data_IF_749686743220
#
_entry.id   IF_749686743220
#
_cell.length_a   1.000
_cell.length_b   1.000
_cell.length_c   1.000
_cell.angle_alpha   90.00
_cell.angle_beta   90.00
_cell.angle_gamma   90.00
#
_symmetry.space_group_name_H-M   'P 1'
#
loop_
_entity.id
_entity.type
_entity.pdbx_description
1 polymer ?
#
# COMPACT_ATOMS: atom_id res chain seq x y z
N UNK A 1 4.72 -14.70 1.18
CA UNK A 1 3.94 -13.42 2.04
C UNK A 1 2.77 -13.87 2.10
N UNK A 2 1.68 -14.41 1.47
CA UNK A 2 0.07 -14.52 1.93
C UNK A 2 0.40 -15.58 3.15
N UNK A 3 0.81 -16.82 3.40
CA UNK A 3 1.20 -17.53 4.46
C UNK A 3 1.77 -16.75 5.48
N UNK A 4 2.32 -15.94 5.80
CA UNK A 4 2.86 -15.09 6.16
C UNK A 4 1.57 -14.26 7.14
N UNK A 5 0.91 -13.45 6.18
CA UNK A 5 -0.31 -12.90 6.84
C UNK A 5 -1.34 -13.80 7.36
N UNK A 6 -2.03 -15.08 6.49
CA UNK A 6 -2.48 -16.02 7.44
C UNK A 6 -2.59 -16.27 8.90
N UNK A 7 -0.71 -16.73 9.32
CA UNK A 7 -0.40 -17.69 10.33
C UNK A 7 -0.34 -16.52 10.80
N UNK A 8 0.38 -14.99 10.95
CA UNK A 8 0.03 -13.84 11.94
C UNK A 8 -1.34 -13.19 12.20
N UNK A 9 -2.12 -13.09 11.50
CA UNK A 9 -3.64 -13.13 11.08
C UNK A 9 -4.53 -14.55 12.18
N UNK A 10 -3.97 -15.44 12.07
CA UNK A 10 -4.43 -17.30 12.41
C UNK A 10 -5.63 -17.55 12.03
N UNK A 11 -6.21 -16.45 11.12
CA UNK A 11 -7.51 -16.76 10.01
C UNK A 11 -7.31 -16.32 8.35
N UNK A 12 -8.52 -17.07 7.36
CA UNK A 12 -8.71 -16.91 6.46
C UNK A 12 -7.67 -18.21 5.46
N UNK A 13 -7.83 -18.21 4.58
CA UNK A 13 -7.38 -19.53 4.01
C UNK A 13 -6.99 -19.14 2.64
N UNK A 14 -5.83 -19.73 2.24
CA UNK A 14 -4.91 -19.37 0.97
C UNK A 14 -5.55 -20.84 0.04
N UNK A 15 -5.48 -20.09 -1.49
CA UNK A 15 -6.29 -20.80 -2.40
C UNK A 15 -5.47 -20.62 -3.67
N UNK A 16 -5.96 -21.80 -4.81
CA UNK A 16 -5.33 -21.14 -5.65
C UNK A 16 -4.21 -22.37 -6.28
N UNK A 17 -3.30 -22.50 -6.95
CA UNK A 17 -3.17 -21.80 -8.34
C UNK A 17 -4.39 -21.23 -9.17
N UNK A 18 -4.91 -20.20 -9.00
CA UNK A 18 -5.63 -19.97 -10.20
C UNK A 18 -5.46 -18.91 -11.59
N UNK A 19 -5.69 -20.04 -12.40
CA UNK A 19 -5.16 -19.40 -14.21
C UNK A 19 -5.88 -18.59 -14.34
N UNK A 20 -5.71 -16.94 -15.15
CA UNK A 20 -6.16 -15.76 -15.11
C UNK A 20 -5.83 -16.02 -16.96
N UNK A 21 -6.98 -14.92 -17.19
CA UNK A 21 -7.10 -15.42 -19.12
C UNK A 21 -6.18 -15.10 -19.58
N UNK A 22 -4.66 -14.64 -19.24
CA UNK A 22 -3.95 -14.58 -19.92
C UNK A 22 -2.77 -15.23 -19.59
N UNK A 23 -2.97 -16.48 -18.97
CA UNK A 23 -2.49 -17.58 -18.80
C UNK A 23 -1.74 -17.76 -17.42
N UNK A 24 -1.34 -16.35 -16.83
CA UNK A 24 -0.45 -16.08 -15.42
C UNK A 24 -1.06 -17.27 -14.25
N UNK A 25 -0.93 -17.47 -13.08
CA UNK A 25 -1.07 -17.73 -12.27
C UNK A 25 -1.27 -16.99 -10.70
N UNK A 26 -2.82 -17.13 -9.91
CA UNK A 26 -2.57 -16.20 -9.15
C UNK A 26 -2.93 -17.22 -8.01
N UNK A 27 -2.27 -16.82 -6.71
CA UNK A 27 -2.22 -16.88 -4.91
C UNK A 27 -3.60 -16.27 -4.69
N UNK A 28 -4.43 -16.63 -3.54
CA UNK A 28 -5.23 -16.02 -3.32
C UNK A 28 -5.92 -16.31 -1.88
N UNK A 29 -5.15 -15.30 -0.84
CA UNK A 29 -5.54 -15.30 0.70
C UNK A 29 -7.15 -14.55 1.11
N UNK A 30 -8.15 -15.35 1.16
CA UNK A 30 -9.58 -15.51 1.06
C UNK A 30 -9.89 -15.37 2.06
N UNK A 31 -10.82 -14.42 2.90
CA UNK A 31 -11.33 -13.92 3.86
C UNK A 31 -13.06 -13.79 3.87
N UNK A 32 -13.42 -15.34 4.75
CA UNK A 32 -14.78 -15.69 5.11
C UNK A 32 -15.74 -14.28 5.24
N UNK A 33 -16.84 -13.94 5.23
CA UNK A 33 -18.15 -13.23 5.50
C UNK A 33 -17.66 -12.96 6.93
N UNK A 34 -18.10 -14.00 7.89
CA UNK A 34 -16.92 -14.29 8.94
C UNK A 34 -16.08 -13.85 9.88
N UNK A 35 -15.32 -14.27 8.97
CA UNK A 35 -13.55 -13.39 8.89
C UNK A 35 -13.59 -11.84 9.20
N UNK A 36 -14.31 -11.47 7.85
CA UNK A 36 -14.52 -9.87 8.26
C UNK A 36 -14.93 -9.38 8.98
N UNK A 37 -16.01 -9.96 9.13
CA UNK A 37 -17.69 -9.27 10.41
C UNK A 37 -16.74 -9.14 12.03
N UNK A 38 -16.17 -10.78 12.47
CA UNK A 38 -16.02 -10.70 13.58
C UNK A 38 -14.88 -10.42 14.00
N UNK A 39 -13.51 -10.82 12.60
CA UNK A 39 -12.06 -10.59 13.38
C UNK A 39 -11.30 -9.26 12.92
N UNK A 40 -11.34 -8.96 11.25
CA UNK A 40 -10.85 -8.44 11.01
C UNK A 40 -11.32 -6.92 10.70
N UNK A 41 -12.27 -6.54 10.32
CA UNK A 41 -12.70 -5.39 10.79
C UNK A 41 -12.86 -4.83 12.10
N UNK A 42 -13.27 -5.54 13.13
CA UNK A 42 -12.88 -5.38 14.40
C UNK A 42 -11.68 -5.44 15.09
N UNK A 43 -10.81 -5.60 14.40
CA UNK A 43 -8.94 -5.89 14.85
C UNK A 43 -8.69 -3.92 14.04
N UNK A 44 -9.41 -3.70 12.75
CA UNK A 44 -8.98 -2.30 12.25
C UNK A 44 -9.46 -1.34 13.08
N UNK A 45 -10.86 -1.55 13.89
CA UNK A 45 -11.41 -0.68 14.07
C UNK A 45 -10.53 -0.22 15.98
N UNK A 46 -10.26 -1.34 16.73
CA UNK A 46 -9.85 -1.41 17.78
C UNK A 46 -8.50 -0.79 17.41
N UNK A 47 -7.48 -0.58 16.58
CA UNK A 47 -6.41 0.00 16.06
C UNK A 47 -6.25 1.32 15.89
N UNK A 48 -7.54 2.11 15.04
CA UNK A 48 -7.40 3.09 14.67
C UNK A 48 -6.77 2.94 13.14
N UNK A 49 -7.03 1.48 12.70
CA UNK A 49 -6.94 1.67 11.63
C UNK A 49 -7.78 1.92 10.35
N UNK A 50 -7.63 2.71 9.59
CA UNK A 50 -8.49 2.58 8.25
C UNK A 50 -7.92 2.64 6.66
N UNK A 51 -9.05 3.02 5.50
CA UNK A 51 -8.30 3.12 4.82
C UNK A 51 -8.16 4.58 4.21
N UNK A 52 -6.61 4.75 3.22
CA UNK A 52 -6.34 5.69 3.09
C UNK A 52 -6.35 6.31 2.02
N UNK A 53 -7.80 5.22 0.88
CA UNK A 53 -7.76 5.70 -0.27
C UNK A 53 -9.58 5.66 -0.49
N UNK A 54 -10.18 6.71 -1.34
CA UNK A 54 -11.41 6.75 -1.28
C UNK A 54 -12.39 5.47 -1.72
N UNK A 55 -11.62 4.74 -3.23
CA UNK A 55 -12.03 3.87 -3.30
C UNK A 55 -12.60 2.97 -2.12
N UNK A 56 -11.26 2.65 -1.49
CA UNK A 56 -11.34 1.50 -0.52
C UNK A 56 -12.29 1.44 0.89
N UNK A 57 -12.47 2.97 0.89
CA UNK A 57 -13.55 3.79 2.04
C UNK A 57 -15.13 3.10 1.38
N UNK A 58 -14.98 2.97 0.55
CA UNK A 58 -16.03 3.05 -0.11
C UNK A 58 -16.80 1.63 0.04
N UNK A 59 -15.54 0.63 -0.66
CA UNK A 59 -15.92 -1.00 -0.44
C UNK A 59 -16.35 -1.06 0.96
N UNK A 60 -15.34 -0.29 2.12
CA UNK A 60 -15.74 -0.90 3.12
C UNK A 60 -17.15 -0.25 4.06
N UNK A 61 -17.63 0.91 3.13
CA UNK A 61 -18.71 1.33 3.75
C UNK A 61 -19.85 0.76 2.92
N UNK A 62 -19.74 -0.23 1.67
CA UNK A 62 -20.68 -1.52 1.61
C UNK A 62 -20.49 -2.58 2.77
N UNK A 63 -19.34 -2.91 2.23
CA UNK A 63 -19.54 -4.01 2.98
C UNK A 63 -19.83 -3.87 4.73
N UNK A 64 -19.51 -3.01 4.83
CA UNK A 64 -20.21 -2.76 6.89
C UNK A 64 -22.14 -2.67 6.23
N UNK A 65 -22.70 -2.09 5.51
CA UNK A 65 -23.76 -1.85 4.81
C UNK A 65 -24.48 -3.40 5.30
N UNK A 66 -23.78 -4.07 3.92
CA UNK A 66 -24.09 -5.69 4.23
C UNK A 66 -24.02 -6.14 5.19
N UNK A 67 -23.31 -6.14 5.89
CA UNK A 67 -23.18 -6.85 7.27
C UNK A 67 -24.22 -6.42 8.29
N UNK A 68 -24.80 -5.16 8.20
CA UNK A 68 -25.40 -4.54 9.28
C UNK A 68 -26.97 -4.72 8.78
N UNK A 69 -27.34 -4.33 7.76
CA UNK A 69 -28.72 -5.03 6.93
C UNK A 69 -29.05 -6.48 6.87
N UNK A 70 -27.67 -7.37 6.86
CA UNK A 70 -28.13 -8.38 6.53
C UNK A 70 -28.42 -8.63 4.84
N UNK A 71 -28.46 -7.85 4.10
CA UNK A 71 -28.36 -7.86 2.58
C UNK A 71 -27.81 -9.51 1.71
N UNK A 72 -28.81 -9.52 1.02
CA UNK A 72 -28.72 -10.98 0.24
C UNK A 72 -28.75 -10.71 -0.97
N UNK A 73 -29.93 -9.95 -1.31
CA UNK A 73 -30.47 -9.64 -2.75
C UNK A 73 -29.79 -8.40 -3.39
N UNK A 74 -29.75 -8.24 -4.26
CA UNK A 74 -28.83 -7.66 -5.47
C UNK A 74 -30.16 -6.15 -5.26
N UNK A 75 -31.62 -6.65 -5.69
CA UNK A 75 -32.64 -5.64 -5.66
C UNK A 75 -33.09 -5.18 -4.80
N UNK A 76 -32.20 -5.53 -3.25
CA UNK A 76 -32.35 -4.39 -2.41
C UNK A 76 -31.04 -3.53 -1.67
N UNK A 77 -30.58 -2.98 -2.72
CA UNK A 77 -29.38 -2.27 -2.74
C UNK A 77 -29.67 -1.18 -2.79
N UNK A 78 -29.36 -0.11 -2.19
CA UNK A 78 -29.67 1.40 -2.41
C UNK A 78 -29.12 1.91 -3.21
N UNK A 79 -29.51 2.73 -3.68
CA UNK A 79 -28.82 3.95 -4.88
C UNK A 79 -27.89 4.29 -4.36
N UNK A 80 -27.53 4.27 -3.29
CA UNK A 80 -26.08 5.45 -2.52
C UNK A 80 -26.02 4.54 -0.92
N UNK A 81 -24.78 4.40 -1.13
CA UNK A 81 -24.50 3.93 -0.01
C UNK A 81 -24.40 4.91 1.25
N UNK A 82 -24.54 4.25 2.72
CA UNK A 82 -24.56 5.23 3.50
C UNK A 82 -22.87 5.14 3.75
N UNK A 83 -22.37 6.35 4.70
CA UNK A 83 -20.93 6.47 5.12
C UNK A 83 -21.01 5.19 6.43
N UNK A 84 -19.97 4.99 6.75
CA UNK A 84 -20.12 3.49 7.98
C UNK A 84 -19.62 4.76 9.11
N UNK A 85 -19.96 4.76 10.31
CA UNK A 85 -19.86 6.01 11.61
C UNK A 85 -18.40 5.51 11.59
N UNK A 86 -17.59 4.28 11.62
CA UNK A 86 -16.29 3.67 12.32
C UNK A 86 -15.82 3.85 11.30
N UNK A 87 -15.57 4.93 10.27
CA UNK A 87 -14.51 5.25 9.40
C UNK A 87 -14.46 7.18 9.94
N UNK A 88 -13.27 7.05 10.67
CA UNK A 88 -12.50 8.27 10.62
C UNK A 88 -12.60 9.17 9.36
N UNK A 89 -12.95 10.85 9.07
CA UNK A 89 -12.37 11.33 8.32
C UNK A 89 -11.24 11.34 7.79
N UNK A 90 -10.54 11.50 6.28
CA UNK A 90 -9.82 11.41 5.55
C UNK A 90 -8.84 12.79 6.15
N UNK A 91 -7.48 12.72 6.16
CA UNK A 91 -6.72 13.76 6.37
C UNK A 91 -7.15 14.84 5.32
N UNK A 92 -7.25 16.16 5.62
CA UNK A 92 -6.98 17.34 4.65
C UNK A 92 -5.97 17.80 3.80
N UNK A 93 -5.01 17.65 5.00
CA UNK A 93 -3.60 18.22 4.53
C UNK A 93 -2.55 17.08 4.82
N UNK A 94 -1.53 17.05 3.93
CA UNK A 94 -0.38 16.30 4.12
C UNK A 94 0.46 15.78 4.73
N UNK A 95 0.69 16.65 5.97
CA UNK A 95 1.34 16.95 7.15
C UNK A 95 0.32 15.41 8.26
N UNK A 96 -0.99 15.68 8.51
CA UNK A 96 -1.79 15.38 9.15
C UNK A 96 -1.63 13.40 8.88
N UNK A 97 -0.93 13.28 7.28
CA UNK A 97 -0.98 12.27 7.53
C UNK A 97 -0.14 11.24 8.42
N UNK A 98 1.25 12.11 8.71
CA UNK A 98 2.37 11.50 9.40
C UNK A 98 1.92 11.60 10.75
N UNK A 99 0.88 12.29 11.23
CA UNK A 99 0.24 12.03 12.72
C UNK A 99 -0.44 10.56 12.80
N UNK A 100 -0.85 9.34 11.85
CA UNK A 100 -1.14 8.49 11.86
C UNK A 100 -0.10 7.34 12.39
N UNK A 101 -0.58 6.71 13.45
CA UNK A 101 -0.11 5.91 13.77
C UNK A 101 0.82 4.73 13.12
N UNK A 102 0.17 4.51 12.11
CA UNK A 102 0.41 3.21 11.30
C UNK A 102 0.63 3.96 10.11
N UNK A 103 1.08 4.93 9.75
CA UNK A 103 1.32 5.91 8.37
C UNK A 103 2.21 5.06 7.90
N UNK A 104 3.06 4.54 8.60
CA UNK A 104 4.80 4.48 8.08
C UNK A 104 4.77 2.79 8.01
N UNK A 105 4.63 2.19 8.49
CA UNK A 105 3.95 0.72 8.12
C UNK A 105 3.03 0.56 6.87
N UNK A 106 2.24 1.41 6.77
CA UNK A 106 1.15 1.39 5.83
C UNK A 106 1.69 1.69 4.34
N UNK A 107 2.78 3.04 4.48
CA UNK A 107 3.95 2.93 3.14
C UNK A 107 4.58 1.89 3.12
N UNK A 108 4.92 1.01 4.02
CA UNK A 108 5.72 -0.43 3.64
C UNK A 108 4.78 -1.20 3.02
N UNK A 109 3.65 -1.62 3.62
CA UNK A 109 2.19 -2.07 2.90
C UNK A 109 2.27 -1.84 1.43
N UNK A 110 2.13 -0.36 1.31
CA UNK A 110 1.58 0.32 -0.03
C UNK A 110 2.85 -0.08 -0.80
N UNK A 111 4.20 -0.01 -0.40
CA UNK A 111 5.30 -0.06 -1.49
C UNK A 111 5.05 -1.60 -2.09
N UNK A 112 4.80 -2.47 -0.73
CA UNK A 112 4.80 -4.15 -1.26
C UNK A 112 3.85 -4.43 -2.41
N UNK A 113 2.75 -3.76 -2.33
CA UNK A 113 1.99 -3.79 -3.17
C UNK A 113 2.04 -2.96 -4.90
N UNK A 114 2.57 -1.23 -4.52
CA UNK A 114 2.52 -1.22 -5.74
C UNK A 114 3.62 0.20 -5.89
N UNK A 115 4.87 -0.16 -4.98
CA UNK A 115 6.08 0.39 -5.09
C UNK A 115 6.85 -0.41 -6.10
N UNK A 116 8.09 0.15 -6.54
CA UNK A 116 9.27 -0.43 -7.27
C UNK A 116 10.64 -0.03 -6.40
N UNK A 117 11.51 -0.90 -6.89
CA UNK A 117 12.87 -0.70 -6.44
C UNK A 117 13.60 -0.89 -8.12
N UNK A 118 13.59 -0.18 -8.67
CA UNK A 118 14.64 -0.27 -10.39
C UNK A 118 15.70 0.08 -10.53
N UNK A 119 16.74 0.30 -11.64
CA UNK A 119 17.72 0.31 -12.35
C UNK A 119 17.10 0.72 -13.79
N UNK A 120 17.46 2.06 -14.05
CA UNK A 120 16.91 2.50 -15.39
C UNK A 120 17.78 2.05 -16.33
N UNK A 121 17.52 2.63 -17.86
CA UNK A 121 18.54 1.79 -19.11
C UNK A 121 19.68 3.18 -19.04
N UNK A 122 19.42 4.30 -18.39
CA UNK A 122 21.00 5.08 -18.10
C UNK A 122 21.25 4.95 -16.64
N UNK A 123 21.17 3.34 -16.44
CA UNK A 123 22.18 3.09 -14.73
C UNK A 123 21.77 3.86 -13.61
N UNK A 124 20.27 4.59 -13.40
CA UNK A 124 19.77 5.76 -12.19
C UNK A 124 19.48 4.32 -11.87
N UNK A 125 19.86 4.02 -10.42
CA UNK A 125 18.74 3.55 -9.49
C UNK A 125 17.41 4.59 -9.28
N UNK A 126 15.95 3.53 -8.96
CA UNK A 126 15.19 5.05 -9.03
C UNK A 126 14.37 3.79 -7.66
N UNK A 127 13.09 4.22 -6.79
CA UNK A 127 12.41 4.20 -6.36
C UNK A 127 11.40 5.13 -7.11
N UNK A 128 9.87 4.10 -6.92
CA UNK A 128 8.77 4.75 -7.86
C UNK A 128 7.80 4.32 -6.98
N UNK A 129 6.47 4.83 -6.41
CA UNK A 129 4.98 4.75 -6.05
C UNK A 129 3.93 5.49 -6.97
N UNK A 130 2.90 4.41 -7.18
CA UNK A 130 2.04 4.83 -7.93
C UNK A 130 0.71 4.53 -7.25
N UNK A 131 0.24 5.39 -7.57
CA UNK A 131 -1.67 5.20 -7.33
C UNK A 131 -2.50 6.15 -8.19
N UNK A 132 -3.64 5.42 -8.38
CA UNK A 132 -5.13 6.55 -8.42
C UNK A 132 -4.96 7.71 -8.05
N UNK A 133 -5.32 8.85 -8.90
CA UNK A 133 -4.76 10.04 -8.53
C UNK A 133 -5.66 10.51 -6.86
N UNK A 134 -4.93 11.20 -6.16
CA UNK A 134 -4.82 10.82 -4.56
C UNK A 134 -3.35 12.48 -3.89
N UNK A 135 -3.74 13.46 -4.52
CA UNK A 135 -3.24 15.03 -4.06
C UNK A 135 -2.31 14.82 -3.34
N UNK A 136 -2.95 14.61 -1.71
CA UNK A 136 -2.86 14.71 -0.22
C UNK A 136 -2.22 14.09 0.11
N UNK A 137 -2.15 12.52 -0.06
CA UNK A 137 -1.42 11.26 0.19
C UNK A 137 -0.04 11.50 -0.64
N UNK A 138 0.05 11.63 -1.66
CA UNK A 138 1.25 11.94 -2.38
C UNK A 138 2.42 12.83 -2.01
N UNK A 139 1.21 14.15 -1.69
CA UNK A 139 2.31 15.01 -1.12
C UNK A 139 2.90 14.39 0.76
N UNK A 140 1.95 13.60 1.36
CA UNK A 140 2.17 13.28 2.44
C UNK A 140 3.43 12.41 2.16
N UNK A 141 3.65 11.59 1.11
CA UNK A 141 4.41 10.97 1.12
C UNK A 141 6.20 11.50 0.92
N UNK A 142 6.00 12.60 -0.08
CA UNK A 142 7.07 13.50 0.14
C UNK A 142 7.56 14.19 1.31
N UNK A 143 6.65 14.39 2.23
CA UNK A 143 7.55 14.57 3.53
C UNK A 143 7.92 13.41 4.15
N UNK A 144 7.68 12.50 3.98
CA UNK A 144 8.63 11.20 4.86
C UNK A 144 9.65 11.18 4.06
N UNK A 145 9.58 11.02 2.99
CA UNK A 145 11.24 10.91 1.95
C UNK A 145 11.92 12.22 2.08
N UNK A 146 11.26 13.55 2.70
CA UNK A 146 12.20 14.86 2.49
C UNK A 146 12.57 14.79 1.11
N UNK A 147 11.54 14.95 0.18
CA UNK A 147 11.91 14.88 -1.19
C UNK A 147 10.71 16.31 -1.87
N UNK A 148 11.63 17.03 -2.58
CA UNK A 148 10.82 18.00 -3.61
C UNK A 148 10.17 18.12 -5.11
N UNK A 149 10.49 16.58 -5.08
CA UNK A 149 10.38 15.70 -6.33
C UNK A 149 8.96 16.14 -6.98
N UNK A 150 8.65 16.64 -8.38
CA UNK A 150 7.28 16.95 -8.58
C UNK A 150 6.89 15.45 -8.84
N UNK A 151 5.29 15.40 -8.50
CA UNK A 151 4.67 14.41 -8.76
C UNK A 151 3.75 14.36 -10.20
N UNK A 152 4.63 12.92 -10.51
CA UNK A 152 4.03 12.98 -12.24
C UNK A 152 2.70 12.33 -11.74
N UNK A 153 1.69 12.33 -13.24
CA UNK A 153 0.72 12.51 -13.49
C UNK A 153 0.76 11.57 -14.81
N UNK A 154 0.28 10.11 -14.75
CA UNK A 154 0.62 8.87 -15.78
C UNK A 154 -0.32 8.74 -16.43
N UNK A 155 -0.90 9.03 -17.23
CA UNK A 155 -2.21 8.76 -18.36
C UNK A 155 -3.35 9.57 -17.71
N UNK A 156 -3.24 10.44 -17.37
CA UNK A 156 -4.74 11.46 -16.49
C UNK A 156 -5.02 10.67 -15.70
N UNK A 157 -4.64 9.86 -14.53
CA UNK A 157 -5.42 8.86 -14.06
C UNK A 157 -4.44 8.37 -12.45
N UNK A 158 -3.40 8.41 -12.88
CA UNK A 158 -2.23 7.96 -11.58
C UNK A 158 -1.36 9.04 -11.17
N UNK A 159 -1.15 8.90 -9.61
CA UNK A 159 0.15 9.96 -9.64
C UNK A 159 1.17 9.28 -9.35
N UNK A 160 2.35 9.49 -9.75
CA UNK A 160 3.80 8.79 -9.65
C UNK A 160 4.47 10.29 -8.56
N UNK A 161 5.27 9.34 -7.86
CA UNK A 161 6.26 9.71 -7.43
C UNK A 161 7.31 9.08 -7.63
N UNK A 162 8.67 9.52 -8.39
CA UNK A 162 9.85 8.96 -8.57
C UNK A 162 11.47 9.80 -7.88
N UNK A 163 11.77 9.15 -7.35
CA UNK A 163 12.82 9.48 -6.97
C UNK A 163 14.01 8.43 -7.52
N UNK A 164 15.29 9.39 -7.53
CA UNK A 164 16.49 8.74 -8.11
C UNK A 164 17.68 9.77 -7.52
N UNK A 165 17.63 10.67 -7.26
CA UNK A 165 18.74 11.77 -6.65
C UNK A 165 19.27 10.97 -5.95
N UNK A 166 21.08 11.00 -5.17
CA UNK A 166 21.34 10.24 -3.94
C UNK A 166 21.10 10.65 -2.88
N UNK A 167 20.55 11.70 -2.27
CA UNK A 167 19.64 12.44 -1.41
C UNK A 167 18.34 11.44 -1.17
N UNK A 168 17.48 11.37 -2.23
CA UNK A 168 16.37 10.76 -2.14
C UNK A 168 16.63 9.04 -2.08
N UNK A 169 17.50 8.58 -2.43
CA UNK A 169 17.92 7.01 -2.45
C UNK A 169 18.32 6.70 -0.76
N UNK A 170 19.26 7.99 -0.49
CA UNK A 170 19.56 7.56 0.59
C UNK A 170 18.00 7.21 2.03
N UNK A 171 17.14 8.32 1.54
CA UNK A 171 16.28 8.53 2.17
C UNK A 171 15.24 7.09 2.30
N UNK A 172 15.50 6.42 0.93
CA UNK A 172 14.50 5.30 0.65
C UNK A 172 15.39 4.61 1.62
N UNK A 173 16.40 4.13 1.63
CA UNK A 173 17.26 2.72 2.30
C UNK A 173 17.22 3.40 3.66
N UNK A 174 17.03 5.19 4.67
CA UNK A 174 17.06 4.94 5.98
C UNK A 174 15.62 4.58 6.26
N UNK A 175 14.26 4.89 5.34
CA UNK A 175 13.49 4.47 5.72
C UNK A 175 13.00 2.89 5.51
N UNK A 176 13.62 2.43 4.92
CA UNK A 176 13.26 0.97 4.83
C UNK A 176 13.90 -0.12 6.00
N UNK A 177 15.14 1.04 6.18
CA UNK A 177 15.87 0.00 7.21
C UNK A 177 15.39 0.45 8.89
N UNK A 178 14.72 1.35 8.84
CA UNK A 178 14.00 1.71 10.06
C UNK A 178 12.61 1.18 10.31
N UNK A 179 11.80 0.79 9.40
CA UNK A 179 10.84 0.35 9.00
C UNK A 179 10.91 -1.33 8.30
N UNK A 180 11.83 -2.32 8.63
CA UNK A 180 12.31 -3.03 8.15
C UNK A 180 11.14 -4.38 8.32
N UNK A 181 10.22 -3.98 7.69
CA UNK A 181 9.13 -5.26 7.40
C UNK A 181 8.43 -5.18 5.41
N UNK A 182 9.63 -5.11 5.06
CA UNK A 182 8.97 -5.60 3.77
C UNK A 182 9.54 -6.90 3.67
N UNK A 183 8.54 -7.57 2.95
CA UNK A 183 8.71 -9.37 2.20
C UNK A 183 8.37 -9.30 1.02
N UNK A 184 8.09 -10.73 0.71
CA UNK A 184 7.56 -11.09 -0.59
C UNK A 184 8.89 -10.83 -1.80
N UNK A 185 8.21 -10.88 -2.91
CA UNK A 185 8.85 -10.37 -4.10
C UNK A 185 9.23 -8.75 -3.96
N UNK A 186 8.79 -7.83 -3.28
CA UNK A 186 9.56 -7.01 -3.55
C UNK A 186 10.59 -6.54 -2.11
N UNK A 187 10.90 -7.51 -0.92
CA UNK A 187 12.19 -7.29 -0.64
C UNK A 187 12.98 -7.82 -1.64
N UNK A 188 13.17 -9.53 -1.89
CA UNK A 188 13.95 -9.77 -2.87
C UNK A 188 13.80 -8.27 -4.13
N UNK A 189 13.61 -7.99 -4.34
CA UNK A 189 13.32 -6.94 -5.40
C UNK A 189 14.54 -5.67 -4.67
N UNK A 190 14.18 -4.97 -2.94
CA UNK A 190 14.90 -4.24 -2.87
C UNK A 190 16.31 -4.96 -2.29
N UNK A 191 16.62 -5.92 -2.30
CA UNK A 191 17.52 -6.48 -1.48
C UNK A 191 18.90 -6.56 -2.84
N UNK A 192 18.21 -6.93 -4.04
CA UNK A 192 18.92 -6.84 -5.67
C UNK A 192 19.19 -5.58 -5.53
N UNK A 193 18.37 -4.28 -5.24
CA UNK A 193 18.35 -3.26 -5.84
C UNK A 193 19.69 -2.30 -5.02
N UNK A 194 19.89 -2.86 -3.32
CA UNK A 194 20.81 -2.87 -2.75
C UNK A 194 21.94 -3.35 -2.97
N UNK A 195 22.49 -4.27 -3.86
CA UNK A 195 23.30 -4.84 -4.15
C UNK A 195 23.82 -3.98 -5.60
N UNK A 196 22.57 -3.50 -6.21
CA UNK A 196 23.19 -2.54 -7.29
C UNK A 196 23.98 -1.47 -6.45
N UNK A 197 23.19 -0.89 -6.19
CA UNK A 197 23.27 0.50 -5.30
C UNK A 197 25.04 0.44 -4.34
N UNK A 198 25.63 -1.02 -4.13
CA UNK A 198 26.60 -0.71 -3.40
C UNK A 198 27.97 -1.03 -4.25
N UNK A 199 27.56 -1.64 -5.65
CA UNK A 199 28.72 -1.67 -6.85
C UNK A 199 28.60 -0.34 -7.78
N UNK A 200 27.26 0.18 -7.75
CA UNK A 200 27.33 1.25 -8.78
C UNK A 200 28.20 2.44 -8.43
N UNK A 201 29.13 3.15 -9.04
CA UNK A 201 29.93 4.41 -8.86
C UNK A 201 29.28 5.84 -8.54
N UNK A 202 27.83 5.91 -9.04
CA UNK A 202 27.24 7.02 -8.43
C UNK A 202 26.71 6.81 -6.91
N UNK A 203 26.12 5.53 -6.83
CA UNK A 203 25.46 5.05 -5.48
C UNK A 203 26.47 4.52 -4.40
N UNK A 204 27.20 4.02 -4.79
CA UNK A 204 28.03 2.88 -3.93
C UNK A 204 28.69 3.83 -2.55
N UNK A 205 28.89 4.88 -2.66
CA UNK A 205 29.29 5.71 -1.05
C UNK A 205 28.04 5.86 -0.36
N UNK A 206 26.67 5.46 -0.58
CA UNK A 206 25.46 5.55 0.51
C UNK A 206 25.75 4.74 1.67
N UNK A 207 25.33 5.15 2.36
CA UNK A 207 24.73 4.08 3.62
C UNK A 207 23.78 3.47 3.81
N UNK A 208 24.48 2.02 3.92
CA UNK A 208 23.44 1.19 3.79
C UNK A 208 23.10 -0.18 5.20
#
# INVERSE_FOLDING_TARGET
MLRHIQTTLGFGRIAGPFTNKNGSQTIKLIFSRTDLQQLLFPLFVHHGIFFLTETRRAQFNLAMYIFSTGLTRFEDMPSAIPTSPLLPSMPAIAASFLELPFFMYWIVGFTIAEGSFLVKANNDACFQLNQRLHSTLFEALKLVFGTNRKIGIELGKYHKLSMSSKKDIQAVIDFFSTYNTLMGNKLVQYNKWLDYLKSSQRYGGLKF
#
